data_IF_318814800744
#
_entry.id   IF_318814800744
#
_cell.length_a   1.000
_cell.length_b   1.000
_cell.length_c   1.000
_cell.angle_alpha   90.00
_cell.angle_beta   90.00
_cell.angle_gamma   90.00
#
_symmetry.space_group_name_H-M   'P 1'
#
loop_
_entity.id
_entity.type
_entity.pdbx_description
1 polymer ?
#
# COMPACT_ATOMS: atom_id res chain seq x y z
N UNK A 1 -16.26 -4.95 17.15
CA UNK A 1 -16.74 -5.75 15.89
C UNK A 1 -16.66 -4.72 14.74
N UNK A 2 -16.13 -4.95 13.77
CA UNK A 2 -15.95 -4.38 12.90
C UNK A 2 -17.48 -4.42 12.03
N UNK A 3 -17.68 -3.51 11.27
CA UNK A 3 -19.08 -2.65 10.13
C UNK A 3 -18.36 -2.23 9.00
N UNK A 4 -19.62 -2.45 7.99
CA UNK A 4 -19.08 -2.17 6.41
C UNK A 4 -18.98 -0.59 6.58
N UNK A 5 -19.42 0.28 7.45
CA UNK A 5 -19.43 1.64 7.72
C UNK A 5 -18.26 1.78 8.09
N UNK A 6 -17.63 1.20 9.97
CA UNK A 6 -16.47 1.59 10.29
C UNK A 6 -15.13 1.30 9.41
N UNK A 7 -15.58 0.20 8.75
CA UNK A 7 -13.88 0.08 7.51
C UNK A 7 -13.94 0.93 6.63
N UNK A 8 -15.11 1.05 6.12
CA UNK A 8 -14.72 2.15 4.42
C UNK A 8 -14.47 3.47 5.20
N UNK A 9 -15.21 4.17 6.27
CA UNK A 9 -14.55 5.09 6.99
C UNK A 9 -13.03 5.56 7.23
N UNK A 10 -12.55 4.25 7.87
CA UNK A 10 -11.73 4.29 8.05
C UNK A 10 -10.09 4.44 7.22
N UNK A 11 -10.37 3.02 6.13
CA UNK A 11 -9.50 3.75 4.34
C UNK A 11 -9.53 5.08 4.21
N UNK A 12 -11.49 5.64 4.20
CA UNK A 12 -11.21 6.94 3.62
C UNK A 12 -10.21 8.00 4.22
N UNK A 13 -10.26 7.86 5.78
CA UNK A 13 -9.47 8.73 6.41
C UNK A 13 -8.33 8.42 6.59
N UNK A 14 -8.03 7.56 6.43
CA UNK A 14 -6.10 7.10 6.17
C UNK A 14 -5.88 7.51 4.86
N UNK A 15 -6.93 7.58 3.79
CA UNK A 15 -6.34 8.38 2.43
C UNK A 15 -6.08 9.62 2.06
N UNK A 16 -7.51 10.01 3.04
CA UNK A 16 -7.22 11.47 3.07
C UNK A 16 -6.31 12.20 4.39
N UNK A 17 -5.75 10.76 4.78
CA UNK A 17 -4.19 11.49 5.84
C UNK A 17 -3.07 11.66 4.98
N UNK A 18 -3.22 10.45 4.25
CA UNK A 18 -1.99 10.55 3.28
C UNK A 18 -1.95 11.23 1.97
N UNK A 19 -3.03 11.81 1.81
CA UNK A 19 -2.68 13.06 0.36
C UNK A 19 -3.76 11.66 -0.71
N UNK A 20 -4.08 11.12 -0.98
CA UNK A 20 -4.15 9.91 -1.64
C UNK A 20 -5.28 10.54 -3.02
N UNK A 21 -4.62 10.15 -4.35
CA UNK A 21 -5.26 10.49 -5.29
C UNK A 21 -5.35 9.40 -6.23
N UNK A 22 -6.17 9.73 -7.39
CA UNK A 22 -6.42 8.92 -8.59
C UNK A 22 -5.04 8.84 -9.77
N UNK A 23 -4.10 10.56 -9.21
CA UNK A 23 -2.57 9.99 -9.38
C UNK A 23 -1.34 9.17 -8.77
N UNK A 24 -1.63 8.34 -8.06
CA UNK A 24 -1.53 7.67 -7.20
C UNK A 24 -1.08 6.06 -7.52
N UNK A 25 -0.04 5.84 -6.92
CA UNK A 25 0.63 4.62 -7.53
C UNK A 25 0.93 3.73 -6.41
N UNK A 26 -0.27 2.73 -5.47
CA UNK A 26 0.66 2.11 -4.23
C UNK A 26 0.98 1.05 -4.65
N UNK A 27 2.32 0.76 -3.97
CA UNK A 27 2.60 -0.82 -4.16
C UNK A 27 2.28 -1.72 -3.02
N UNK A 28 1.91 -2.48 -2.95
CA UNK A 28 1.16 -3.38 -1.73
C UNK A 28 1.93 -5.03 -1.60
N UNK A 29 2.22 -5.17 -1.29
CA UNK A 29 3.32 -6.51 -0.94
C UNK A 29 2.93 -7.27 0.50
N UNK A 30 2.16 -6.07 1.62
CA UNK A 30 1.95 -6.79 2.96
C UNK A 30 0.63 -7.58 2.86
N UNK A 31 0.23 -8.73 3.47
CA UNK A 31 -0.88 -9.67 3.57
C UNK A 31 -2.04 -8.96 3.24
N UNK A 32 -2.95 -8.72 2.18
CA UNK A 32 -3.94 -8.02 2.20
C UNK A 32 -5.31 -8.59 2.63
N UNK A 33 -5.13 -9.98 3.61
CA UNK A 33 -6.09 -10.21 4.22
C UNK A 33 -5.85 -9.45 5.78
N UNK A 34 -4.89 -8.63 5.89
CA UNK A 34 -4.27 -8.68 7.42
C UNK A 34 -5.23 -6.66 7.38
N UNK A 35 -5.08 -6.08 8.47
CA UNK A 35 -5.90 -4.73 8.89
C UNK A 35 -5.24 -3.41 8.10
N UNK A 36 -3.80 -3.94 7.80
CA UNK A 36 -2.74 -3.16 7.12
C UNK A 36 -2.86 -2.95 5.86
N UNK A 37 -3.10 -4.27 5.02
CA UNK A 37 -3.47 -4.59 4.34
C UNK A 37 -4.55 -4.32 3.31
N UNK A 38 -5.17 -4.77 4.34
CA UNK A 38 -7.01 -4.60 4.43
C UNK A 38 -7.63 -2.82 3.92
N UNK A 39 -7.57 -2.51 5.17
CA UNK A 39 -8.25 -1.04 5.23
C UNK A 39 -7.39 0.10 4.92
N UNK A 40 -5.98 0.11 5.83
CA UNK A 40 -4.68 1.03 5.22
C UNK A 40 -4.67 0.92 4.11
N UNK A 41 -4.43 -0.24 3.56
CA UNK A 41 -3.75 -0.17 1.87
C UNK A 41 -5.17 -0.04 1.02
N UNK A 42 -5.70 -1.43 0.71
CA UNK A 42 -6.80 -1.65 -0.10
C UNK A 42 -8.03 -0.74 -0.55
N UNK A 43 -8.61 -0.45 1.32
CA UNK A 43 -9.71 0.08 1.14
C UNK A 43 -9.43 1.87 1.17
N UNK A 44 -8.49 2.08 1.46
CA UNK A 44 -7.38 3.70 1.52
C UNK A 44 -7.46 4.31 -0.33
N UNK A 45 -6.64 3.01 -1.08
CA UNK A 45 -6.91 3.14 -2.33
C UNK A 45 -7.61 2.75 -3.49
N UNK A 46 -9.18 1.89 -2.59
CA UNK A 46 -10.17 2.19 -3.77
C UNK A 46 -11.05 3.53 -3.11
N UNK A 47 -11.01 3.93 -2.18
CA UNK A 47 -12.05 5.58 -1.94
C UNK A 47 -11.56 6.26 -2.72
N UNK A 48 -9.92 6.34 -3.03
CA UNK A 48 -9.52 7.94 -3.64
C UNK A 48 -8.79 6.97 -5.09
N UNK A 49 -9.33 6.13 -5.18
CA UNK A 49 -9.28 5.70 -7.59
C UNK A 49 -7.54 5.89 -6.84
N UNK A 50 -7.10 5.37 -5.53
CA UNK A 50 -5.64 5.03 -6.74
C UNK A 50 -5.24 3.67 -7.68
N UNK A 51 -4.22 3.57 -7.88
CA UNK A 51 -3.65 2.41 -8.89
C UNK A 51 -2.79 1.50 -8.06
N UNK A 52 -3.24 0.32 -7.85
CA UNK A 52 -2.89 -0.81 -6.62
C UNK A 52 -2.03 -1.29 -7.47
N UNK A 53 -0.42 -2.08 -7.19
CA UNK A 53 0.31 -2.07 -7.75
C UNK A 53 1.04 -3.86 -6.73
N UNK A 54 -0.24 -4.75 -7.13
CA UNK A 54 -0.34 -5.80 -5.79
C UNK A 54 1.19 -6.16 -5.98
N UNK A 55 2.12 -7.44 -4.74
CA UNK A 55 2.86 -8.33 -5.56
C UNK A 55 2.56 -9.37 -4.33
N UNK A 56 2.65 -10.76 -4.35
CA UNK A 56 2.43 -11.96 -3.60
C UNK A 56 3.07 -11.97 -2.87
N UNK A 57 4.17 -11.82 -2.43
CA UNK A 57 5.68 -11.51 -1.32
C UNK A 57 6.18 -10.03 -1.54
N UNK A 58 7.08 -9.65 -0.39
CA UNK A 58 8.06 -9.21 -0.54
C UNK A 58 9.67 -9.92 -0.93
N UNK A 59 9.49 -8.93 -1.53
CA UNK A 59 11.61 -9.06 -2.56
C UNK A 59 12.41 -7.66 -2.39
N UNK A 60 12.85 -7.11 -1.58
CA UNK A 60 14.20 -6.10 -2.30
C UNK A 60 14.14 -6.00 -3.37
N UNK A 61 14.81 -6.85 -4.27
CA UNK A 61 14.97 -6.59 -5.48
C UNK A 61 13.52 -6.40 -6.65
N UNK A 62 12.94 -6.80 -5.99
CA UNK A 62 11.19 -7.08 -6.90
C UNK A 62 10.54 -5.85 -7.13
N UNK A 63 10.80 -5.12 -5.45
CA UNK A 63 10.16 -3.87 -4.97
C UNK A 63 10.47 -2.81 -5.57
N UNK A 64 11.94 -2.83 -5.79
CA UNK A 64 12.71 -1.62 -6.41
C UNK A 64 12.97 -1.48 -7.70
N UNK A 65 12.71 -2.67 -8.56
CA UNK A 65 12.10 -3.00 -10.30
C UNK A 65 10.97 -2.71 -10.03
N UNK A 66 10.05 -2.85 -9.26
CA UNK A 66 8.75 -2.29 -9.49
C UNK A 66 8.23 -0.97 -9.06
N UNK A 67 8.72 -0.15 -8.18
CA UNK A 67 9.11 0.63 -7.96
C UNK A 67 9.28 2.09 -8.88
N UNK A 68 10.69 1.49 -9.65
CA UNK A 68 11.19 2.33 -10.98
C UNK A 68 9.81 2.21 -12.12
N UNK A 69 9.62 0.94 -12.37
CA UNK A 69 9.10 0.62 -13.57
C UNK A 69 7.80 1.26 -13.44
N UNK A 70 7.04 0.98 -12.43
CA UNK A 70 5.52 0.95 -12.09
C UNK A 70 5.65 2.38 -11.91
N UNK A 71 6.55 3.78 -11.58
CA UNK A 71 6.11 4.54 -11.05
C UNK A 71 5.41 4.87 -10.11
N UNK A 72 6.07 4.09 -8.81
CA UNK A 72 5.31 4.27 -7.71
C UNK A 72 5.49 4.96 -6.76
N UNK A 73 4.45 5.75 -6.01
CA UNK A 73 3.72 7.34 -5.22
C UNK A 73 3.88 6.98 -4.15
N UNK A 74 4.07 5.52 -3.75
CA UNK A 74 3.20 5.09 -2.10
C UNK A 74 3.91 4.09 -1.94
N UNK A 75 4.30 3.70 -0.80
CA UNK A 75 5.08 1.82 -0.41
C UNK A 75 4.23 1.79 0.99
N UNK A 76 3.73 0.92 1.13
CA UNK A 76 2.80 0.48 2.38
C UNK A 76 4.26 -1.33 3.11
N UNK A 77 4.67 -0.82 3.58
CA UNK A 77 5.36 -2.16 4.23
C UNK A 77 5.74 -1.93 5.62
N UNK A 78 6.81 -2.67 6.59
CA UNK A 78 7.54 -2.44 7.55
C UNK A 78 8.93 -2.33 7.69
N UNK A 79 9.43 -2.05 8.96
CA UNK A 79 10.19 -1.38 9.07
C UNK A 79 11.61 -1.97 8.45
N UNK A 80 11.25 -3.55 8.45
CA UNK A 80 12.53 -4.28 8.33
C UNK A 80 12.75 -4.34 6.92
N UNK A 81 11.31 -4.36 6.25
CA UNK A 81 11.52 -3.95 4.82
C UNK A 81 12.36 -3.11 3.62
N UNK A 82 11.96 -1.86 4.49
CA UNK A 82 12.84 -1.12 4.03
C UNK A 82 14.41 -1.13 4.66
N UNK A 83 14.69 -1.58 5.63
CA UNK A 83 16.05 -1.89 5.65
C UNK A 83 16.14 -3.05 4.84
N UNK A 84 15.85 -4.23 4.29
CA UNK A 84 16.13 -4.84 3.04
C UNK A 84 16.17 -4.14 2.02
N UNK A 85 15.31 -3.39 1.83
CA UNK A 85 15.68 -2.39 0.76
C UNK A 85 16.96 -1.36 0.32
N UNK A 86 17.40 -0.68 1.47
CA UNK A 86 18.38 -0.70 1.57
C UNK A 86 19.66 -0.79 1.48
N UNK A 87 19.65 -1.64 2.00
CA UNK A 87 20.84 -2.69 2.14
C UNK A 87 20.78 -3.90 1.02
N UNK A 88 20.14 -3.89 -0.08
CA UNK A 88 19.90 -4.62 -1.29
C UNK A 88 21.00 -3.77 -2.28
N UNK A 89 22.16 -4.85 -2.68
CA UNK A 89 22.83 -4.70 -3.57
C UNK A 89 22.39 -5.29 -5.11
#
# INVERSE_FOLDING_TARGET
MLTHYNVVNNGKNIGDCMDFSTADRLMIHVPMFHCFGMVLAMTAAMTHGVTISPMPFFSPKLSLECISKEKITAFHGVPTMFIAMLEHE
#
